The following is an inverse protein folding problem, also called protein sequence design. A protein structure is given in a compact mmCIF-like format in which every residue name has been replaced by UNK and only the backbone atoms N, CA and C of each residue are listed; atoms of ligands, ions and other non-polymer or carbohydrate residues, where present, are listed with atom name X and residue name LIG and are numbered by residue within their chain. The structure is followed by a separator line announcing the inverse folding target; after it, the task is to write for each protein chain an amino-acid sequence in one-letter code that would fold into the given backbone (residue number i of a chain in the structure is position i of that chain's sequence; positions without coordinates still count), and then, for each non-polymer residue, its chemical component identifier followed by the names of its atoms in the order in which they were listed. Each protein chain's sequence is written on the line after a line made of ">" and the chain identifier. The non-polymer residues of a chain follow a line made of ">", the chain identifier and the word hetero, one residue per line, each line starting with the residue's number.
data_IF_530066271529
#
_entry.id   IF_530066271529
#
_cell.length_a   1.000
_cell.length_b   1.000
_cell.length_c   1.000
_cell.angle_alpha   90.00
_cell.angle_beta   90.00
_cell.angle_gamma   90.00
#
_symmetry.space_group_name_H-M   'P 1'
#
loop_
_entity.id
_entity.type
_entity.pdbx_description
1 polymer ?
#
# COMPACT_ATOMS: atom_id res chain seq x y z
N UNK A 1 35.73 15.14 29.97
CA UNK A 1 34.31 15.84 30.37
C UNK A 1 33.34 15.60 29.35
N UNK A 2 33.36 14.14 29.24
CA UNK A 2 32.39 14.28 28.03
C UNK A 2 30.64 13.15 28.75
N UNK A 3 31.81 12.54 29.75
CA UNK A 3 30.50 11.31 30.46
C UNK A 3 29.67 11.61 31.81
N UNK A 4 29.74 13.25 31.88
CA UNK A 4 28.67 13.83 32.83
C UNK A 4 27.43 14.70 32.02
N UNK A 5 27.20 14.59 30.77
CA UNK A 5 26.46 15.50 30.02
C UNK A 5 25.18 14.73 29.79
N UNK A 6 25.32 13.59 29.87
CA UNK A 6 24.23 12.47 29.84
C UNK A 6 23.17 12.66 31.46
N UNK A 7 22.78 13.97 31.77
CA UNK A 7 22.24 13.97 32.69
C UNK A 7 20.33 13.90 31.61
N UNK A 8 19.98 12.78 32.36
CA UNK A 8 18.79 12.48 32.14
C UNK A 8 17.88 13.39 31.86
N UNK A 9 17.70 13.75 30.45
CA UNK A 9 16.61 14.64 30.37
C UNK A 9 15.24 13.41 30.76
N UNK A 10 14.72 13.85 31.47
CA UNK A 10 13.38 13.05 31.90
C UNK A 10 12.46 12.64 30.55
N UNK A 11 11.69 11.39 30.21
CA UNK A 11 10.69 11.48 29.18
C UNK A 11 9.75 12.40 29.30
N UNK A 12 9.30 13.34 28.17
CA UNK A 12 8.72 14.57 28.00
C UNK A 12 7.27 13.99 27.03
N UNK A 13 6.13 13.69 27.80
CA UNK A 13 5.18 12.85 27.07
C UNK A 13 4.75 14.36 26.10
N UNK A 14 4.97 15.76 26.33
CA UNK A 14 4.41 17.33 25.71
C UNK A 14 5.41 17.18 24.27
N UNK A 15 6.68 17.15 24.46
CA UNK A 15 8.16 17.43 23.24
C UNK A 15 7.82 16.09 22.40
N UNK A 16 7.14 15.20 22.85
CA UNK A 16 7.09 13.80 21.65
C UNK A 16 6.23 13.87 21.21
N UNK A 17 5.00 14.47 21.73
CA UNK A 17 3.95 14.41 20.71
C UNK A 17 3.56 15.91 20.22
N UNK A 18 5.01 17.30 20.55
CA UNK A 18 4.85 18.14 19.56
C UNK A 18 5.58 17.66 18.30
N UNK A 19 6.30 16.67 18.68
CA UNK A 19 7.59 16.60 17.37
C UNK A 19 6.15 15.55 16.71
N UNK A 20 5.68 14.70 17.12
CA UNK A 20 4.87 13.46 16.14
C UNK A 20 3.89 14.44 15.28
N UNK A 21 3.43 15.88 15.48
CA UNK A 21 2.70 16.54 15.18
C UNK A 21 3.31 17.32 13.71
N UNK A 22 4.76 17.30 14.05
CA UNK A 22 5.64 17.71 13.08
C UNK A 22 5.26 16.60 11.94
N UNK A 23 5.44 15.49 11.86
CA UNK A 23 5.89 14.41 11.34
C UNK A 23 4.37 13.94 10.64
N UNK A 24 3.29 14.69 11.47
CA UNK A 24 2.16 13.54 11.29
C UNK A 24 1.60 13.78 9.44
N UNK A 25 1.78 13.60 8.64
CA UNK A 25 1.50 14.02 7.15
C UNK A 25 1.84 12.63 6.79
N UNK A 26 0.76 12.14 5.84
CA UNK A 26 1.50 10.94 4.94
C UNK A 26 2.59 11.19 4.20
N UNK A 27 3.58 10.10 4.80
CA UNK A 27 4.58 9.98 3.65
C UNK A 27 5.40 8.69 3.01
N UNK A 28 4.70 8.99 2.42
CA UNK A 28 4.79 6.96 1.52
C UNK A 28 6.03 6.39 0.76
N UNK A 29 7.15 5.58 1.35
CA UNK A 29 8.26 5.18 1.10
C UNK A 29 8.20 5.70 -0.32
N UNK A 30 9.73 6.37 -0.64
CA UNK A 30 10.40 6.52 -1.84
C UNK A 30 9.29 8.23 -2.27
N UNK A 31 8.94 8.75 -1.58
CA UNK A 31 7.70 10.08 -1.67
C UNK A 31 8.66 11.30 -1.28
N UNK A 32 8.71 12.46 -1.74
CA UNK A 32 9.22 13.71 -1.06
C UNK A 32 8.68 14.23 -0.07
N UNK A 33 7.71 13.76 0.61
CA UNK A 33 7.15 13.51 1.97
C UNK A 33 8.03 12.85 2.67
N UNK A 34 8.47 11.78 2.35
CA UNK A 34 9.46 10.76 3.38
C UNK A 34 10.62 11.09 3.14
N UNK A 35 11.05 11.89 2.59
CA UNK A 35 12.57 12.85 2.50
C UNK A 35 12.66 14.02 3.42
N UNK A 36 11.43 14.56 3.30
CA UNK A 36 11.07 15.64 4.15
C UNK A 36 10.95 15.24 5.30
N UNK A 37 10.36 14.09 6.06
CA UNK A 37 10.04 13.67 7.29
C UNK A 37 11.54 13.11 7.62
N UNK A 38 12.35 12.41 7.27
CA UNK A 38 13.49 12.13 7.13
C UNK A 38 14.32 13.28 7.70
N UNK A 39 14.60 14.91 6.98
CA UNK A 39 14.85 15.89 7.31
C UNK A 39 14.64 16.45 8.57
N UNK A 40 13.60 16.23 9.07
CA UNK A 40 12.95 16.59 9.79
C UNK A 40 13.32 15.70 10.92
N UNK A 41 13.31 14.72 11.24
CA UNK A 41 14.70 13.80 12.30
C UNK A 41 15.76 14.56 12.43
N UNK A 42 16.66 14.30 11.32
CA UNK A 42 17.61 15.14 11.34
C UNK A 42 17.62 16.64 12.21
N UNK A 43 17.19 17.51 11.71
CA UNK A 43 16.91 18.83 12.23
C UNK A 43 16.47 18.58 13.69
N UNK A 44 15.94 17.82 14.04
CA UNK A 44 15.75 17.12 15.65
C UNK A 44 16.88 16.82 16.57
N UNK A 45 17.72 15.96 15.91
CA UNK A 45 18.62 15.14 16.17
C UNK A 45 20.05 15.97 16.56
N UNK A 46 19.67 17.25 15.46
CA UNK A 46 21.13 18.21 15.49
C UNK A 46 20.67 19.08 16.44
N UNK A 47 19.40 19.38 16.88
CA UNK A 47 19.03 19.96 18.06
C UNK A 47 19.53 19.80 19.50
N UNK A 48 19.87 18.51 19.32
CA UNK A 48 20.02 17.78 20.69
C UNK A 48 21.47 17.70 20.26
N UNK A 49 22.77 17.89 20.05
CA UNK A 49 23.40 18.14 19.66
C UNK A 49 24.20 16.51 18.88
N UNK A 50 23.71 15.93 18.09
CA UNK A 50 23.91 15.16 17.45
C UNK A 50 24.40 15.50 15.83
N UNK A 51 24.84 14.76 15.15
CA UNK A 51 25.68 14.89 13.27
C UNK A 51 25.19 13.47 13.38
N UNK A 52 23.34 13.64 12.51
CA UNK A 52 22.95 12.75 11.75
C UNK A 52 23.14 12.52 10.27
N UNK A 53 23.41 11.53 9.70
CA UNK A 53 23.58 11.30 8.26
C UNK A 53 22.34 10.22 8.01
N UNK A 54 22.02 10.72 6.58
CA UNK A 54 21.21 10.34 5.73
C UNK A 54 21.34 8.95 4.72
N UNK A 55 21.27 7.68 5.44
CA UNK A 55 22.13 6.57 4.43
C UNK A 55 20.89 6.55 3.27
N UNK A 56 21.13 6.27 2.22
CA UNK A 56 20.04 6.41 1.05
C UNK A 56 20.61 4.90 0.42
N UNK A 57 18.98 4.51 0.21
CA UNK A 57 19.27 2.67 -0.57
C UNK A 57 18.08 2.63 -1.71
N UNK A 58 18.23 2.16 -2.60
CA UNK A 58 17.61 1.40 -3.42
C UNK A 58 16.13 0.58 -3.07
N UNK A 59 14.70 1.57 -3.35
CA UNK A 59 13.32 1.14 -2.70
C UNK A 59 12.80 0.85 -3.77
N UNK A 60 12.05 -0.40 -4.15
CA UNK A 60 11.19 -0.98 -4.93
C UNK A 60 9.73 -0.05 -4.48
N UNK A 61 9.40 0.79 -5.01
CA UNK A 61 8.41 1.55 -4.66
C UNK A 61 7.27 2.10 -5.94
N UNK A 62 5.91 2.72 -5.81
CA UNK A 62 4.95 2.80 -6.58
C UNK A 62 4.30 4.08 -6.24
N UNK A 63 4.75 5.02 -7.24
CA UNK A 63 3.70 6.11 -7.33
C UNK A 63 2.73 5.92 -8.36
N UNK A 64 1.40 5.96 -7.87
CA UNK A 64 -0.52 6.00 -8.83
C UNK A 64 -1.23 5.75 -7.61
N UNK A 65 -1.65 7.32 -7.53
CA UNK A 65 -2.38 7.28 -6.60
C UNK A 65 -4.27 6.81 -7.02
N UNK A 66 -4.29 7.05 -8.39
CA UNK A 66 -5.53 6.71 -8.67
C UNK A 66 -6.03 5.89 -9.62
N UNK A 67 -6.88 5.32 -9.18
CA UNK A 67 -7.67 3.78 -10.10
C UNK A 67 -8.97 4.02 -10.14
N UNK A 68 -9.27 3.20 -11.33
CA UNK A 68 -10.82 3.23 -11.15
C UNK A 68 -11.52 1.79 -11.65
N UNK A 69 -12.62 1.66 -11.74
CA UNK A 69 -13.07 0.68 -12.40
C UNK A 69 -14.34 0.85 -12.48
N UNK A 70 -14.79 0.31 -14.34
CA UNK A 70 -16.35 0.98 -14.52
C UNK A 70 -17.02 -0.20 -14.72
N UNK A 71 -18.55 -0.05 -14.76
CA UNK A 71 -19.49 -1.03 -14.98
C UNK A 71 -19.83 -1.00 -16.38
N UNK A 72 -19.69 -1.66 -17.31
CA UNK A 72 -20.13 -1.29 -18.64
C UNK A 72 -21.27 -2.56 -19.22
N UNK A 73 -22.02 -3.18 -18.47
CA UNK A 73 -23.29 -3.54 -18.09
C UNK A 73 -23.36 -4.28 -16.95
N UNK A 74 -24.99 -4.00 -16.52
CA UNK A 74 -26.18 -3.74 -17.01
C UNK A 74 -26.06 -2.46 -17.08
N UNK A 75 -25.52 -1.69 -16.71
CA UNK A 75 -25.69 -0.45 -16.47
C UNK A 75 -24.41 0.60 -16.44
N UNK A 76 -23.85 1.53 -16.51
CA UNK A 76 -23.31 2.19 -17.26
C UNK A 76 -22.75 3.02 -15.75
N UNK A 77 -21.22 2.95 -14.83
CA UNK A 77 -21.11 3.69 -13.75
C UNK A 77 -19.87 3.51 -13.50
N UNK A 78 -19.14 4.58 -13.11
CA UNK A 78 -17.47 4.57 -12.84
C UNK A 78 -17.46 4.66 -11.42
N UNK A 79 -16.76 4.13 -10.46
CA UNK A 79 -16.14 4.06 -9.14
C UNK A 79 -14.57 4.24 -9.04
N UNK A 80 -14.54 5.52 -7.98
CA UNK A 80 -12.81 5.82 -8.18
C UNK A 80 -12.49 4.77 -6.70
N UNK A 81 -11.03 4.47 -7.00
CA UNK A 81 -10.63 3.31 -5.90
C UNK A 81 -9.23 3.57 -5.86
N UNK A 82 -8.73 3.00 -5.07
CA UNK A 82 -7.01 2.99 -5.23
C UNK A 82 -6.36 1.96 -5.45
N UNK A 83 -5.21 1.99 -5.90
CA UNK A 83 -4.56 0.75 -6.98
C UNK A 83 -3.83 0.19 -5.57
N UNK A 84 -3.72 -1.40 -5.43
CA UNK A 84 -3.22 -2.21 -4.81
C UNK A 84 -1.32 -1.81 -5.10
N UNK A 85 -0.43 -1.55 -4.68
CA UNK A 85 0.56 -1.42 -4.87
C UNK A 85 1.29 -2.24 -5.08
N UNK A 86 2.58 -2.00 -6.32
CA UNK A 86 2.90 -3.07 -6.66
C UNK A 86 2.47 -4.63 -7.25
N UNK A 87 1.26 -4.57 -7.10
CA UNK A 87 -0.13 -6.06 -7.36
C UNK A 87 0.24 -6.04 -9.19
N UNK A 88 0.61 -4.97 -9.82
CA UNK A 88 0.43 -5.00 -11.35
C UNK A 88 -0.40 -3.83 -11.76
N UNK A 89 -0.17 -3.84 -12.77
CA UNK A 89 -0.68 -2.36 -13.81
C UNK A 89 -1.01 -3.07 -14.92
N UNK A 90 -2.33 -2.74 -15.30
CA UNK A 90 -3.36 -2.94 -16.36
C UNK A 90 -2.86 -2.20 -17.54
N UNK A 91 -2.94 -2.51 -18.73
CA UNK A 91 -2.67 -2.04 -20.16
C UNK A 91 -3.34 -0.63 -20.24
N UNK A 92 -2.80 0.03 -20.71
CA UNK A 92 -3.04 2.42 -20.98
C UNK A 92 -4.80 1.72 -21.76
N UNK A 93 -5.19 0.82 -22.41
CA UNK A 93 -6.49 0.87 -22.55
C UNK A 93 -7.35 0.17 -21.63
N UNK A 94 -6.75 -0.05 -20.38
CA UNK A 94 -7.62 -0.57 -19.56
C UNK A 94 -7.49 -2.23 -19.44
N UNK A 95 -8.20 -3.01 -18.14
CA UNK A 95 -8.68 -4.48 -18.47
C UNK A 95 -10.21 -4.76 -18.43
N UNK A 96 -10.71 -5.18 -19.54
CA UNK A 96 -11.95 -5.68 -19.38
C UNK A 96 -11.99 -7.02 -19.08
N UNK A 97 -13.13 -7.65 -18.35
CA UNK A 97 -13.39 -9.02 -18.42
C UNK A 97 -14.68 -8.88 -17.34
N UNK A 98 -15.38 -10.50 -17.54
CA UNK A 98 -16.48 -10.52 -16.45
C UNK A 98 -16.15 -10.28 -15.03
N UNK A 99 -17.23 -9.59 -14.50
CA UNK A 99 -17.22 -9.02 -12.73
C UNK A 99 -17.70 -10.89 -12.21
N UNK A 100 -17.08 -11.22 -11.13
CA UNK A 100 -17.23 -12.43 -10.31
C UNK A 100 -16.91 -11.98 -8.88
N UNK A 101 -18.15 -12.10 -8.09
CA UNK A 101 -18.19 -11.85 -6.60
C UNK A 101 -17.49 -13.60 -5.94
N UNK A 102 -17.07 -13.72 -5.15
CA UNK A 102 -16.05 -14.57 -4.07
C UNK A 102 -16.15 -13.98 -2.83
N UNK A 103 -17.16 -13.78 -1.99
CA UNK A 103 -17.09 -13.35 -0.26
C UNK A 103 -16.01 -12.80 -0.02
N UNK A 104 -15.15 -13.64 0.60
CA UNK A 104 -14.01 -13.20 1.17
C UNK A 104 -12.54 -13.09 0.65
N UNK A 105 -12.49 -13.58 -0.76
CA UNK A 105 -11.53 -14.37 -1.56
C UNK A 105 -10.89 -15.42 -0.82
N UNK A 106 -11.31 -15.76 0.12
CA UNK A 106 -10.51 -17.16 0.79
C UNK A 106 -10.67 -18.77 -0.33
N UNK A 107 -9.30 -19.46 -0.46
CA UNK A 107 -9.16 -20.33 -1.39
C UNK A 107 -10.54 -21.16 -1.73
N UNK A 108 -11.54 -21.36 -0.86
CA UNK A 108 -12.79 -22.21 -0.83
C UNK A 108 -13.80 -21.47 -1.67
N UNK A 109 -13.78 -20.11 -1.86
CA UNK A 109 -14.69 -19.24 -2.90
C UNK A 109 -14.12 -19.00 -4.16
N UNK A 110 -13.42 -19.31 -4.51
CA UNK A 110 -12.30 -18.79 -5.92
C UNK A 110 -12.55 -20.25 -6.73
N UNK A 111 -13.79 -20.50 -7.29
CA UNK A 111 -14.24 -21.14 -7.89
C UNK A 111 -14.90 -20.98 -9.15
N UNK A 112 -14.49 -20.88 -10.42
CA UNK A 112 -15.02 -20.69 -12.04
C UNK A 112 -14.72 -19.53 -12.09
N UNK A 113 -13.37 -19.03 -12.05
CA UNK A 113 -12.72 -17.53 -11.91
C UNK A 113 -12.01 -17.07 -13.33
N UNK A 114 -11.81 -18.15 -14.16
CA UNK A 114 -10.65 -18.08 -15.00
C UNK A 114 -11.41 -16.88 -15.84
N UNK A 115 -10.18 -16.22 -16.39
CA UNK A 115 -10.74 -14.93 -17.21
C UNK A 115 -11.80 -14.08 -16.75
N UNK A 116 -12.00 -14.08 -15.00
CA UNK A 116 -12.53 -13.13 -14.40
C UNK A 116 -11.80 -11.58 -13.27
N UNK A 117 -12.10 -10.58 -13.61
CA UNK A 117 -12.19 -9.81 -12.43
C UNK A 117 -13.11 -10.02 -11.31
N UNK A 118 -11.96 -10.16 -9.95
CA UNK A 118 -12.77 -10.97 -8.93
C UNK A 118 -12.97 -9.82 -7.62
N UNK A 119 -14.61 -9.76 -7.23
CA UNK A 119 -14.86 -8.60 -6.48
C UNK A 119 -14.89 -9.39 -4.97
N UNK A 120 -14.41 -8.83 -3.93
CA UNK A 120 -14.50 -9.53 -2.31
C UNK A 120 -14.08 -8.48 -1.80
N UNK A 121 -14.92 -9.14 -0.55
CA UNK A 121 -14.75 -8.08 0.80
C UNK A 121 -13.81 -8.38 1.48
N UNK A 122 -12.52 -9.46 1.12
CA UNK A 122 -11.36 -9.40 1.92
C UNK A 122 -10.41 -9.68 0.47
N UNK A 123 -9.15 -9.98 1.51
CA UNK A 123 -7.92 -9.97 0.49
C UNK A 123 -7.69 -11.85 0.02
N UNK A 124 -7.83 -12.80 0.71
CA UNK A 124 -7.68 -13.83 0.85
C UNK A 124 -6.55 -14.32 1.27
N UNK A 125 -5.84 -13.32 1.45
CA UNK A 125 -3.92 -13.49 2.13
C UNK A 125 -3.02 -14.20 0.35
N UNK A 126 -2.13 -14.86 0.93
CA UNK A 126 -1.04 -15.13 0.16
C UNK A 126 -1.77 -16.49 -0.48
N UNK A 127 -2.47 -17.57 0.42
CA UNK A 127 -3.07 -19.17 -0.55
C UNK A 127 -4.11 -18.53 -1.30
N UNK A 128 -5.05 -17.13 -0.74
CA UNK A 128 -6.12 -16.89 -2.01
C UNK A 128 -5.91 -16.35 -2.83
N UNK A 129 -4.73 -15.21 -2.81
CA UNK A 129 -4.03 -14.59 -4.35
C UNK A 129 -3.28 -16.07 -5.58
N UNK A 130 -2.99 -16.75 -4.39
CA UNK A 130 -2.31 -18.01 -5.16
C UNK A 130 -3.31 -18.17 -6.43
N UNK A 131 -3.90 -19.26 -5.17
CA UNK A 131 -5.49 -19.73 -6.16
C UNK A 131 -5.92 -19.57 -6.73
N UNK A 132 -6.13 -17.60 -7.04
CA UNK A 132 -6.85 -16.90 -7.98
C UNK A 132 -5.59 -17.19 -9.40
N UNK A 133 -4.44 -16.86 -9.20
CA UNK A 133 -3.72 -16.85 -9.85
C UNK A 133 -3.45 -18.01 -10.91
N UNK A 134 -3.61 -18.72 -10.33
CA UNK A 134 -3.43 -20.24 -10.68
C UNK A 134 -4.58 -20.54 -11.04
N UNK A 135 -5.49 -20.14 -10.88
CA UNK A 135 -7.09 -20.55 -11.88
C UNK A 135 -7.59 -19.50 -12.83
N UNK A 136 -6.86 -18.84 -13.09
CA UNK A 136 -6.91 -17.39 -14.39
C UNK A 136 -7.16 -16.52 -14.27
N UNK A 137 -7.53 -16.05 -12.97
CA UNK A 137 -7.91 -14.32 -12.34
C UNK A 137 -7.44 -13.39 -13.51
N UNK A 138 -8.28 -12.17 -13.80
CA UNK A 138 -7.63 -11.62 -15.10
C UNK A 138 -7.29 -10.35 -14.11
N UNK A 139 -8.06 -10.42 -13.28
CA UNK A 139 -7.95 -9.00 -12.24
C UNK A 139 -8.21 -9.45 -10.80
N UNK A 140 -8.07 -8.21 -9.86
CA UNK A 140 -8.98 -8.39 -8.23
C UNK A 140 -9.49 -7.10 -7.51
N UNK A 141 -10.41 -6.90 -7.18
CA UNK A 141 -10.83 -5.82 -6.46
C UNK A 141 -11.63 -6.11 -5.26
N UNK A 142 -11.09 -4.99 -4.24
CA UNK A 142 -11.57 -5.59 -2.71
C UNK A 142 -12.56 -4.06 -2.32
N UNK A 143 -13.30 -4.46 -1.75
CA UNK A 143 -14.29 -3.78 -0.89
C UNK A 143 -13.74 -3.09 0.13
N UNK A 144 -13.55 -1.80 0.31
CA UNK A 144 -13.08 -1.51 1.33
C UNK A 144 -14.13 -1.06 2.56
N UNK A 145 -13.91 -1.16 3.69
CA UNK A 145 -14.25 -1.23 5.04
C UNK A 145 -15.27 0.54 5.00
N UNK A 146 -16.74 0.39 5.33
CA UNK A 146 -17.87 1.82 5.00
C UNK A 146 -16.73 2.56 5.48
N UNK A 147 -17.09 3.90 4.91
CA UNK A 147 -16.37 5.06 5.76
C UNK A 147 -14.77 5.35 5.93
N UNK A 148 -14.19 4.18 5.50
CA UNK A 148 -12.61 4.47 5.87
C UNK A 148 -12.08 5.26 4.07
N UNK A 149 -11.02 5.89 4.34
CA UNK A 149 -10.36 6.42 3.20
C UNK A 149 -9.91 4.98 2.60
N UNK A 150 -9.51 4.98 0.88
CA UNK A 150 -8.80 4.09 0.44
C UNK A 150 -7.26 3.86 0.91
N UNK A 151 -6.80 2.70 1.33
CA UNK A 151 -5.80 2.54 1.94
C UNK A 151 -4.57 2.21 0.93
N UNK A 152 -3.74 3.30 0.94
CA UNK A 152 -2.25 3.38 0.47
C UNK A 152 -1.66 2.42 0.71
N UNK A 153 -1.94 0.87 0.33
CA UNK A 153 -1.21 -0.05 0.77
C UNK A 153 -0.73 -0.93 -0.03
N UNK A 154 0.70 -1.88 0.24
CA UNK A 154 1.23 -2.45 -1.61
C UNK A 154 0.98 -4.14 -1.15
N UNK A 155 1.11 -4.62 -2.15
CA UNK A 155 1.40 -6.03 -2.71
C UNK A 155 3.38 -6.28 -1.76
N UNK A 156 2.87 -7.75 -0.72
CA UNK A 156 4.49 -7.78 0.04
C UNK A 156 5.18 -8.57 -1.36
N UNK A 157 6.57 -7.77 -1.11
CA UNK A 157 7.78 -8.33 -2.05
C UNK A 157 7.45 -10.03 -2.16
N UNK A 158 7.75 -10.25 -0.68
CA UNK A 158 7.69 -11.80 -1.09
C UNK A 158 6.50 -12.64 -1.62
N UNK A 159 5.74 -12.11 -1.56
CA UNK A 159 3.86 -12.80 -2.64
C UNK A 159 4.64 -12.33 -4.20
N UNK A 160 4.72 -10.56 -3.99
CA UNK A 160 5.16 -10.13 -5.64
C UNK A 160 5.98 -11.07 -6.49
N UNK A 161 7.61 -11.83 -6.02
CA UNK A 161 8.29 -11.99 -6.47
C UNK A 161 8.30 -13.94 -6.51
N UNK A 162 7.17 -14.96 -5.69
CA UNK A 162 6.99 -15.70 -5.64
C UNK A 162 5.97 -16.08 -6.59
N UNK A 163 5.18 -15.48 -6.57
CA UNK A 163 3.72 -15.25 -7.67
C UNK A 163 3.29 -14.39 -8.69
N UNK A 164 4.23 -13.72 -8.93
CA UNK A 164 4.21 -12.34 -9.76
C UNK A 164 2.87 -11.44 -9.45
N UNK A 165 2.59 -10.77 -10.29
CA UNK A 165 1.36 -9.86 -10.30
C UNK A 165 -0.13 -10.20 -10.51
N UNK A 166 -1.04 -9.57 -10.71
CA UNK A 166 -2.33 -9.32 -11.60
C UNK A 166 -2.76 -8.06 -11.68
N UNK A 167 -3.41 -7.55 -12.63
CA UNK A 167 -3.05 -8.66 -14.04
C UNK A 167 -1.36 -8.94 -14.13
N UNK A 168 -1.37 -9.86 -15.17
CA UNK A 168 -0.35 -10.83 -15.24
C UNK A 168 0.44 -10.26 -16.36
N UNK A 169 1.69 -8.86 -16.73
CA UNK A 169 1.82 -8.18 -17.94
C UNK A 169 2.40 -9.57 -18.78
#
# INVERSE_FOLDING_TARGET
>A
MIKELIFAMPFDGERSMAFLKKIAFTRCAGSPEEEKAANIICDELRSFGFEPEVEEFDLFAYANDKAWVEVLEPYQAKYEGSALGLSGTTPEEGLEAPLKYVETGQPEFLNEIDGTIILASGGGGFKGFERAKKKGAAGRIFIAGAGRDTPNISMNRCTRDRLGTLPTA
#
